data_IF_418474154899
#
_entry.id   IF_418474154899
#
_cell.length_a   1.000
_cell.length_b   1.000
_cell.length_c   1.000
_cell.angle_alpha   90.00
_cell.angle_beta   90.00
_cell.angle_gamma   90.00
#
_symmetry.space_group_name_H-M   'P 1'
#
loop_
_entity.id
_entity.type
_entity.pdbx_description
1 polymer ?
#
# COMPACT_ATOMS: atom_id res chain seq x y z
N UNK A 1 12.58 -20.63 4.07
CA UNK A 1 11.24 -20.67 4.17
C UNK A 1 11.45 -21.16 5.84
N UNK A 2 11.92 -22.63 5.60
CA UNK A 2 11.68 -23.34 7.21
C UNK A 2 12.15 -22.41 8.03
N UNK A 3 13.33 -22.15 8.28
CA UNK A 3 13.98 -20.78 9.48
C UNK A 3 13.12 -19.54 9.50
N UNK A 4 12.39 -19.11 8.74
CA UNK A 4 11.15 -18.00 9.25
C UNK A 4 9.71 -18.82 10.11
N UNK A 5 9.34 -19.72 9.31
CA UNK A 5 8.34 -20.51 10.09
C UNK A 5 8.79 -20.95 11.04
N UNK A 6 9.81 -21.19 11.70
CA UNK A 6 10.33 -21.64 12.75
C UNK A 6 10.19 -21.19 13.99
N UNK A 7 10.92 -19.38 13.26
CA UNK A 7 10.73 -17.96 14.10
C UNK A 7 9.70 -18.15 14.80
N UNK A 8 8.29 -17.80 13.92
CA UNK A 8 7.22 -17.53 13.71
C UNK A 8 6.21 -18.19 15.01
N UNK A 9 6.49 -19.48 14.76
CA UNK A 9 5.76 -20.62 15.71
C UNK A 9 6.66 -20.24 17.36
N UNK A 10 7.71 -20.25 17.48
CA UNK A 10 8.36 -19.91 19.01
C UNK A 10 7.94 -18.86 19.56
N UNK A 11 7.55 -17.42 18.27
CA UNK A 11 6.89 -16.33 18.89
C UNK A 11 5.81 -16.55 19.43
N UNK A 12 4.63 -17.37 18.60
CA UNK A 12 3.60 -18.07 18.91
C UNK A 12 3.86 -18.23 20.53
N UNK A 13 4.75 -19.75 20.33
CA UNK A 13 4.54 -20.42 21.49
C UNK A 13 4.94 -19.77 22.83
N UNK A 14 5.93 -18.66 22.61
CA UNK A 14 6.37 -17.63 23.66
C UNK A 14 4.73 -16.83 24.25
N UNK A 15 4.81 -16.31 23.28
CA UNK A 15 3.17 -15.50 23.18
C UNK A 15 2.26 -15.82 23.96
N UNK A 16 1.90 -17.23 24.03
CA UNK A 16 1.15 -17.93 24.52
C UNK A 16 1.37 -17.93 26.33
N UNK A 17 2.54 -17.60 26.40
CA UNK A 17 3.10 -18.03 28.36
C UNK A 17 3.10 -17.04 29.07
N UNK A 18 3.37 -15.59 28.28
CA UNK A 18 4.08 -14.57 28.46
C UNK A 18 4.37 -13.42 27.61
N UNK A 19 3.62 -11.91 27.97
CA UNK A 19 4.00 -10.85 27.61
C UNK A 19 4.98 -10.99 26.80
N UNK A 20 5.48 -10.23 25.41
CA UNK A 20 6.94 -10.45 24.94
C UNK A 20 7.04 -8.91 24.38
N UNK A 21 8.46 -8.69 24.66
CA UNK A 21 8.86 -7.46 23.76
C UNK A 21 9.07 -7.75 22.65
N UNK A 22 8.71 -7.18 21.28
CA UNK A 22 8.86 -7.35 19.97
C UNK A 22 9.52 -6.34 19.80
N UNK A 23 11.13 -6.76 18.80
CA UNK A 23 11.36 -6.12 17.51
C UNK A 23 11.37 -6.96 16.41
N UNK A 24 10.49 -6.52 15.56
CA UNK A 24 10.04 -6.89 14.50
C UNK A 24 9.86 -6.71 13.88
N UNK A 25 9.29 -7.30 12.26
CA UNK A 25 8.67 -6.57 11.23
C UNK A 25 7.63 -6.11 11.56
N UNK A 26 7.69 -4.94 10.47
CA UNK A 26 6.44 -4.36 10.97
C UNK A 26 5.18 -4.72 10.49
N UNK A 27 4.80 -5.88 9.47
CA UNK A 27 3.80 -6.67 9.22
C UNK A 27 3.41 -7.78 10.32
N UNK A 28 4.58 -8.09 11.01
CA UNK A 28 4.42 -9.65 11.85
C UNK A 28 3.18 -9.54 12.87
N UNK A 29 2.64 -8.01 13.19
CA UNK A 29 1.26 -7.88 13.97
C UNK A 29 0.72 -8.40 13.36
N UNK A 30 0.26 -8.41 12.15
CA UNK A 30 -1.23 -8.59 10.90
C UNK A 30 -0.79 -10.26 10.43
N UNK A 31 -0.01 -10.60 11.07
CA UNK A 31 -0.21 -12.28 10.86
C UNK A 31 -0.45 -12.84 12.34
N UNK A 32 -0.35 -12.37 13.38
CA UNK A 32 -0.83 -13.34 14.94
C UNK A 32 -2.24 -13.34 14.69
N UNK A 33 -2.59 -14.30 15.56
CA UNK A 33 -3.62 -14.29 16.18
C UNK A 33 -4.77 -13.76 16.62
N UNK A 34 -5.88 -13.37 16.45
CA UNK A 34 -7.03 -12.39 16.92
C UNK A 34 -6.92 -12.80 18.49
N UNK A 35 -6.33 -13.67 18.84
CA UNK A 35 -6.19 -13.84 20.54
C UNK A 35 -4.92 -12.78 21.12
N UNK A 36 -3.98 -12.80 20.17
CA UNK A 36 -3.23 -11.71 21.06
C UNK A 36 -3.51 -10.15 20.66
N UNK A 37 -2.76 -9.49 21.89
CA UNK A 37 -3.08 -8.35 22.37
C UNK A 37 -1.59 -7.63 21.45
N UNK A 38 -2.01 -6.99 20.84
CA UNK A 38 -0.94 -5.97 20.06
C UNK A 38 -0.55 -4.36 21.35
N UNK A 39 0.06 -4.13 22.00
CA UNK A 39 0.02 -2.58 22.80
C UNK A 39 1.62 -2.15 21.98
N UNK A 40 1.49 -0.84 21.78
CA UNK A 40 2.86 0.23 21.91
C UNK A 40 2.73 1.12 23.16
N UNK A 41 3.93 0.65 23.43
CA UNK A 41 4.42 1.28 25.31
C UNK A 41 3.89 2.71 25.23
N UNK A 42 3.25 3.15 26.05
CA UNK A 42 2.93 4.45 26.90
C UNK A 42 2.62 4.69 28.22
N UNK A 43 2.57 5.44 28.62
CA UNK A 43 2.45 5.97 30.26
C UNK A 43 1.10 4.94 30.53
N UNK A 44 -0.02 4.93 29.77
CA UNK A 44 -0.99 4.02 30.21
C UNK A 44 -1.11 2.90 30.63
N UNK A 45 0.07 1.91 29.28
CA UNK A 45 0.12 0.58 29.08
C UNK A 45 0.94 0.16 30.06
N UNK A 46 2.10 0.67 31.00
CA UNK A 46 2.20 0.71 32.22
C UNK A 46 1.49 -0.13 33.35
N UNK A 47 0.73 0.72 33.91
CA UNK A 47 -0.36 0.83 34.72
C UNK A 47 -1.55 -1.01 34.57
N UNK A 48 -1.64 -0.81 33.46
CA UNK A 48 -2.43 -2.10 32.77
C UNK A 48 -1.55 -3.23 32.57
N UNK A 49 -0.21 -3.18 32.12
CA UNK A 49 0.45 -4.32 32.61
C UNK A 49 1.33 -4.57 34.30
N UNK A 50 0.97 -3.87 35.03
CA UNK A 50 1.24 -4.30 36.28
C UNK A 50 -0.25 -4.94 36.68
N UNK A 51 -1.13 -4.64 36.11
CA UNK A 51 -2.53 -5.22 36.61
C UNK A 51 -2.05 -6.43 36.14
N UNK A 52 -1.63 -7.32 35.13
CA UNK A 52 -1.93 -8.18 34.07
C UNK A 52 -0.67 -9.16 34.67
N UNK A 53 0.35 -8.71 35.52
CA UNK A 53 1.21 -9.62 36.32
C UNK A 53 0.36 -10.00 37.29
N UNK A 54 -0.69 -10.15 37.68
CA UNK A 54 -2.07 -10.59 38.60
C UNK A 54 -2.34 -11.69 37.95
N UNK A 55 -3.05 -11.59 36.87
CA UNK A 55 -3.35 -12.72 35.57
C UNK A 55 -2.96 -12.13 34.38
N UNK A 56 -2.27 -13.32 33.15
CA UNK A 56 -2.00 -12.98 32.14
C UNK A 56 -3.57 -13.10 31.51
N UNK A 57 -4.39 -12.76 30.80
CA UNK A 57 -5.52 -12.82 30.38
C UNK A 57 -5.43 -13.24 28.82
N UNK A 58 -4.36 -12.50 28.26
CA UNK A 58 -3.86 -12.64 26.74
C UNK A 58 -2.78 -12.94 26.26
N UNK A 59 -2.16 -13.43 25.62
CA UNK A 59 -0.99 -13.62 24.43
C UNK A 59 -0.93 -11.77 24.32
N UNK A 60 0.16 -11.15 24.67
CA UNK A 60 0.54 -9.42 24.59
C UNK A 60 1.70 -9.38 24.01
N UNK A 61 2.06 -8.45 22.60
CA UNK A 61 3.20 -8.07 22.33
C UNK A 61 3.41 -7.09 22.24
N UNK A 62 4.47 -6.51 22.90
CA UNK A 62 4.51 -4.95 23.46
C UNK A 62 5.69 -4.79 21.87
N UNK A 63 5.26 -3.77 21.56
CA UNK A 63 5.50 -2.56 20.42
C UNK A 63 6.60 -1.50 21.11
N UNK A 64 8.19 -1.34 20.83
CA UNK A 64 8.44 -0.23 21.07
C UNK A 64 8.66 0.18 22.46
N UNK A 65 9.26 -0.69 23.33
CA UNK A 65 9.52 -1.15 24.67
C UNK A 65 10.10 0.46 24.85
N UNK A 66 9.79 1.26 26.38
CA UNK A 66 10.60 1.73 27.65
C UNK A 66 12.25 0.90 28.06
N UNK A 67 13.15 1.61 28.49
CA UNK A 67 14.18 0.88 29.37
C UNK A 67 13.50 -0.17 30.48
N UNK A 68 11.93 0.02 31.04
CA UNK A 68 11.64 -0.27 32.48
C UNK A 68 10.58 -1.66 31.75
N UNK A 69 10.31 -1.73 30.36
CA UNK A 69 9.60 -2.90 29.89
C UNK A 69 10.28 -3.86 29.65
N UNK A 70 11.67 -3.29 29.26
CA UNK A 70 12.86 -4.22 28.45
C UNK A 70 13.33 -4.97 29.80
N UNK A 71 13.18 -4.65 31.02
CA UNK A 71 13.75 -5.22 32.30
C UNK A 71 13.10 -6.28 32.66
N UNK A 72 11.63 -6.48 32.54
CA UNK A 72 10.61 -6.93 33.03
C UNK A 72 10.32 -8.08 31.89
N UNK A 73 10.18 -7.83 30.92
CA UNK A 73 9.94 -9.09 29.49
C UNK A 73 11.13 -9.54 28.76
N UNK A 74 10.48 -10.86 28.43
CA UNK A 74 11.55 -11.81 27.24
C UNK A 74 11.09 -10.66 26.27
N UNK A 75 12.38 -10.30 25.75
CA UNK A 75 12.70 -9.78 24.08
C UNK A 75 12.76 -10.66 23.08
N UNK A 76 12.06 -10.55 22.01
CA UNK A 76 12.37 -11.21 20.75
C UNK A 76 12.62 -10.16 19.52
N UNK A 77 13.89 -10.80 18.51
CA UNK A 77 14.53 -10.13 17.49
C UNK A 77 13.49 -10.73 16.35
N UNK A 78 12.80 -10.60 15.54
CA UNK A 78 12.08 -11.28 14.50
C UNK A 78 12.05 -10.39 13.18
N UNK A 79 13.04 -9.93 12.61
CA UNK A 79 13.10 -8.69 11.10
C UNK A 79 12.32 -10.00 10.13
N UNK A 80 12.36 -10.50 9.87
CA UNK A 80 11.95 -11.87 8.90
C UNK A 80 10.28 -11.40 8.00
N UNK A 81 10.43 -11.24 7.00
CA UNK A 81 8.74 -10.90 6.77
C UNK A 81 8.40 -12.11 7.21
N UNK A 82 7.06 -12.07 7.51
CA UNK A 82 6.33 -13.06 8.40
C UNK A 82 5.37 -13.94 7.04
N UNK A 83 4.76 -14.85 7.27
CA UNK A 83 4.22 -15.73 6.53
C UNK A 83 2.88 -15.03 5.60
N UNK A 84 2.94 -14.83 4.60
CA UNK A 84 1.90 -14.28 3.29
C UNK A 84 0.45 -14.86 4.48
N UNK A 85 0.55 -16.57 4.38
CA UNK A 85 -0.83 -16.74 4.52
C UNK A 85 -0.94 -16.64 6.35
N UNK A 86 -0.37 -16.25 7.10
CA UNK A 86 -0.95 -16.14 7.94
C UNK A 86 -1.36 -14.48 8.04
N UNK A 87 -0.87 -13.44 7.63
CA UNK A 87 -1.23 -12.53 7.30
C UNK A 87 -2.56 -12.22 6.49
N UNK A 88 -2.64 -13.00 5.82
CA UNK A 88 -4.18 -12.72 4.76
C UNK A 88 -5.42 -13.80 6.10
N UNK A 89 -4.97 -14.84 6.65
CA UNK A 89 -5.59 -14.95 7.69
C UNK A 89 -6.15 -13.90 9.17
N UNK A 90 -5.49 -13.29 9.25
CA UNK A 90 -5.44 -12.84 10.66
C UNK A 90 -5.48 -11.32 10.54
N UNK A 91 -4.53 -10.41 9.02
CA UNK A 91 -4.89 -9.09 8.84
C UNK A 91 -6.16 -8.34 9.57
N UNK A 92 -6.87 -8.92 9.32
CA UNK A 92 -8.63 -7.93 9.19
C UNK A 92 -9.11 -7.82 10.54
N UNK A 93 -8.38 -8.79 12.13
CA UNK A 93 -8.51 -8.62 12.84
C UNK A 93 -7.47 -7.65 13.72
N UNK A 94 -6.45 -6.78 13.02
CA UNK A 94 -5.69 -6.18 13.32
C UNK A 94 -5.28 -5.14 12.49
N UNK A 95 -6.72 -4.35 12.02
CA UNK A 95 -6.69 -3.27 11.14
C UNK A 95 -6.53 -2.06 11.98
N UNK A 96 -6.73 -2.04 13.24
CA UNK A 96 -6.43 -0.65 14.36
C UNK A 96 -4.72 -0.44 14.10
N UNK A 97 -4.03 -1.26 14.66
CA UNK A 97 -2.52 -1.66 14.15
C UNK A 97 -2.21 -0.96 12.84
N UNK A 98 -2.62 -1.59 11.87
CA UNK A 98 -2.63 -1.21 10.32
C UNK A 98 -2.71 0.07 10.29
N UNK A 99 -3.61 1.12 10.75
CA UNK A 99 -3.93 2.33 10.62
C UNK A 99 -3.24 3.05 11.55
N UNK A 100 -2.64 2.85 12.65
CA UNK A 100 -1.55 3.57 13.29
C UNK A 100 -0.34 3.49 12.80
N UNK A 101 0.28 2.41 13.07
CA UNK A 101 1.45 1.76 12.97
C UNK A 101 1.88 1.79 11.59
N UNK A 102 0.87 1.33 10.53
CA UNK A 102 1.71 1.06 9.24
C UNK A 102 1.67 2.65 8.61
N UNK A 103 2.78 3.19 7.46
CA UNK A 103 2.25 3.66 6.50
C UNK A 103 0.64 3.86 5.79
N UNK A 104 -0.12 4.58 6.28
CA UNK A 104 -1.10 4.02 4.85
C UNK A 104 -1.08 5.39 3.93
N UNK A 105 -1.91 5.07 2.59
CA UNK A 105 -2.22 5.94 1.09
C UNK A 105 -1.98 7.05 1.68
N UNK A 106 -3.39 7.48 2.58
CA UNK A 106 -3.52 9.03 3.07
C UNK A 106 -2.15 9.60 4.07
N UNK A 107 -1.49 8.93 4.35
CA UNK A 107 -0.35 9.01 4.61
C UNK A 107 1.37 9.72 3.90
N UNK A 108 1.05 9.17 2.72
CA UNK A 108 2.29 9.19 1.49
C UNK A 108 2.62 10.68 1.68
N UNK A 109 1.57 11.51 1.19
CA UNK A 109 1.92 13.05 1.02
C UNK A 109 2.43 13.44 1.98
N UNK A 110 2.57 13.45 3.68
CA UNK A 110 2.93 13.81 4.55
C UNK A 110 4.14 13.09 4.58
N UNK A 111 4.62 11.74 4.59
CA UNK A 111 5.88 11.03 4.50
C UNK A 111 6.76 11.43 3.19
N UNK A 112 6.29 11.91 2.21
CA UNK A 112 6.75 12.36 0.97
C UNK A 112 7.56 13.53 1.29
N UNK A 113 6.85 14.42 1.86
CA UNK A 113 7.36 16.11 1.96
C UNK A 113 7.95 16.60 2.98
N UNK A 114 8.03 15.58 4.04
CA UNK A 114 9.34 15.22 5.69
C UNK A 114 10.14 14.93 4.90
N UNK A 115 10.42 13.93 4.34
CA UNK A 115 11.47 13.22 4.15
C UNK A 115 12.44 14.35 2.67
N UNK A 116 11.29 15.09 1.86
CA UNK A 116 12.20 15.82 1.09
C UNK A 116 12.64 17.50 2.38
N UNK A 117 11.84 17.70 2.93
CA UNK A 117 12.25 18.73 4.34
C UNK A 117 13.60 18.46 4.44
N UNK A 118 13.59 17.19 5.01
CA UNK A 118 14.84 16.85 5.62
C UNK A 118 16.41 17.10 4.52
N UNK A 119 16.04 16.18 3.75
CA UNK A 119 16.98 15.77 2.86
C UNK A 119 17.33 16.87 1.96
N UNK A 120 16.49 17.42 1.29
CA UNK A 120 16.59 18.80 0.26
C UNK A 120 16.85 18.48 -1.19
N UNK A 121 15.95 17.43 -2.00
CA UNK A 121 16.10 17.44 -3.36
C UNK A 121 15.93 18.58 -4.08
N UNK A 122 16.69 18.34 -5.32
CA UNK A 122 16.90 18.84 -6.78
C UNK A 122 15.29 18.91 -7.33
N UNK A 123 15.67 17.65 -7.47
CA UNK A 123 14.72 16.78 -8.42
C UNK A 123 13.50 15.64 -7.38
N UNK A 124 12.15 15.56 -7.33
CA UNK A 124 11.41 14.52 -6.49
C UNK A 124 10.14 14.19 -7.59
N UNK A 125 10.69 13.18 -8.06
CA UNK A 125 9.46 12.21 -8.86
C UNK A 125 8.76 11.69 -7.72
N UNK A 126 7.30 11.70 -8.42
CA UNK A 126 6.49 10.67 -7.34
C UNK A 126 5.58 9.59 -8.63
N UNK A 127 6.18 8.32 -8.73
CA UNK A 127 5.49 7.19 -9.77
C UNK A 127 4.33 6.85 -9.25
N UNK A 128 3.54 7.17 -9.49
CA UNK A 128 2.23 6.19 -9.17
C UNK A 128 2.02 5.12 -10.14
N UNK A 129 2.04 4.04 -9.73
CA UNK A 129 1.66 2.77 -10.27
C UNK A 129 0.23 2.09 -10.53
N UNK A 130 -0.53 1.60 -11.14
CA UNK A 130 -1.77 1.38 -11.33
C UNK A 130 -1.67 -0.22 -10.56
N UNK A 131 -1.48 -0.95 -9.55
CA UNK A 131 -1.31 -2.45 -9.26
C UNK A 131 -0.44 -2.90 -9.21
N UNK A 132 0.03 -2.49 -7.65
CA UNK A 132 1.37 -3.50 -7.73
C UNK A 132 1.62 -3.65 -5.84
N UNK A 133 1.23 -5.30 -5.40
CA UNK A 133 1.50 -5.65 -4.40
C UNK A 133 3.24 -5.33 -3.63
N UNK A 134 3.38 -5.06 -2.50
CA UNK A 134 4.44 -4.89 -1.74
C UNK A 134 5.36 -6.07 -1.74
N UNK A 135 4.77 -6.90 -1.92
CA UNK A 135 5.58 -8.72 -1.79
C UNK A 135 6.36 -8.56 -3.29
N UNK A 136 6.02 -8.01 -4.14
CA UNK A 136 6.35 -7.61 -6.19
C UNK A 136 7.59 -7.07 -5.74
N UNK A 137 8.02 -6.04 -4.84
CA UNK A 137 9.26 -5.18 -4.97
C UNK A 137 10.06 -5.36 -3.61
N UNK A 138 9.79 -6.04 -2.74
CA UNK A 138 10.58 -6.24 -1.41
C UNK A 138 11.78 -6.56 -1.67
N UNK A 139 12.30 -7.01 -2.45
CA UNK A 139 13.95 -7.08 -3.11
C UNK A 139 14.35 -6.42 -4.11
N UNK A 140 13.33 -5.18 -4.31
CA UNK A 140 14.44 -4.07 -5.49
C UNK A 140 15.40 -3.71 -4.70
N UNK A 141 15.07 -3.13 -3.35
CA UNK A 141 15.97 -2.27 -2.38
C UNK A 141 15.40 -1.96 -1.68
N UNK A 142 16.63 -2.11 -0.09
CA UNK A 142 16.73 -1.75 1.04
C UNK A 142 15.48 -0.77 1.67
N UNK A 143 15.11 0.23 1.24
CA UNK A 143 14.40 1.12 0.96
C UNK A 143 12.36 1.50 0.93
N UNK A 144 12.42 0.05 0.62
CA UNK A 144 10.71 -0.40 0.34
C UNK A 144 10.06 -0.64 1.89
N UNK A 145 9.23 0.36 2.05
CA UNK A 145 8.36 0.10 3.42
C UNK A 145 6.70 -0.15 2.93
N UNK A 146 6.44 -1.14 3.31
CA UNK A 146 4.75 -1.83 3.31
C UNK A 146 4.05 -0.29 3.88
N UNK A 147 2.83 0.03 2.76
CA UNK A 147 1.96 0.93 2.96
C UNK A 147 0.49 0.23 2.67
N UNK A 148 0.01 0.60 4.00
CA UNK A 148 -1.33 -0.14 3.54
C UNK A 148 -2.57 0.72 3.04
N UNK A 149 -3.37 0.30 2.25
CA UNK A 149 -4.23 0.63 1.84
C UNK A 149 -5.63 0.38 2.39
N UNK A 150 -6.08 1.39 3.01
CA UNK A 150 -7.32 1.48 3.91
C UNK A 150 -8.83 1.95 3.25
N UNK A 151 -8.99 0.85 2.81
CA UNK A 151 -10.13 0.47 2.50
C UNK A 151 -10.20 0.33 1.22
N UNK A 152 -11.31 -0.77 0.30
CA UNK A 152 -11.58 -0.83 -0.92
C UNK A 152 -11.12 -0.27 -1.99
N UNK A 153 -9.77 -0.14 -2.80
CA UNK A 153 -9.56 0.01 -4.11
C UNK A 153 -10.87 0.14 -5.09
N UNK A 154 -11.21 1.26 -5.24
CA UNK A 154 -12.32 1.40 -6.15
C UNK A 154 -12.56 1.93 -7.19
N UNK A 155 -13.48 1.99 -8.45
CA UNK A 155 -13.34 2.78 -9.71
C UNK A 155 -13.69 4.22 -9.35
N UNK A 156 -13.09 5.20 -9.22
CA UNK A 156 -13.12 6.68 -9.29
C UNK A 156 -14.58 6.98 -9.46
N UNK A 157 -14.94 7.73 -9.21
CA UNK A 157 -16.46 8.11 -9.01
C UNK A 157 -16.96 9.63 -9.46
N UNK A 158 -17.25 9.93 -10.42
CA UNK A 158 -17.99 10.94 -10.63
C UNK A 158 -18.85 11.58 -9.52
N UNK A 159 -18.95 12.66 -9.38
CA UNK A 159 -20.24 13.18 -8.90
C UNK A 159 -21.45 13.64 -9.75
N UNK A 160 -22.41 13.35 -9.38
CA UNK A 160 -23.61 13.69 -10.33
C UNK A 160 -23.46 14.76 -11.25
N UNK A 161 -22.73 15.18 -11.13
CA UNK A 161 -22.70 16.67 -12.33
C UNK A 161 -21.71 15.85 -12.67
N UNK A 162 -21.32 15.13 -12.71
CA UNK A 162 -19.75 14.27 -13.72
C UNK A 162 -18.44 15.29 -13.42
N UNK A 163 -18.69 16.28 -13.30
CA UNK A 163 -17.43 17.30 -13.08
C UNK A 163 -16.88 17.27 -11.71
N UNK A 164 -16.94 16.40 -10.66
CA UNK A 164 -16.11 16.65 -9.29
C UNK A 164 -15.82 14.90 -9.38
N UNK A 165 -14.63 14.30 -9.14
CA UNK A 165 -14.13 13.22 -9.05
C UNK A 165 -14.08 13.26 -7.28
N UNK A 166 -15.33 12.19 -6.68
CA UNK A 166 -15.33 11.95 -5.28
C UNK A 166 -14.02 11.01 -4.65
N UNK A 167 -13.28 11.72 -3.52
CA UNK A 167 -12.10 11.11 -3.06
C UNK A 167 -12.32 9.97 -2.73
N UNK A 168 -11.71 8.63 -3.20
CA UNK A 168 -11.58 7.64 -2.82
C UNK A 168 -10.32 6.68 -2.28
N UNK A 169 -10.35 5.65 -1.73
CA UNK A 169 -8.84 4.85 -1.73
C UNK A 169 -8.76 4.82 -3.08
N UNK A 170 -6.83 4.72 -3.04
CA UNK A 170 -6.17 4.69 -4.22
C UNK A 170 -5.26 5.97 -4.56
N UNK A 171 -5.23 5.94 -6.03
CA UNK A 171 -4.47 7.34 -6.08
C UNK A 171 -4.57 8.47 -5.71
N UNK A 172 -6.11 9.38 -5.17
CA UNK A 172 -6.03 10.11 -4.48
C UNK A 172 -6.07 10.18 -2.92
N UNK A 173 -6.09 8.91 -2.67
CA UNK A 173 -5.49 8.92 -1.18
C UNK A 173 -3.84 9.54 -1.12
N UNK A 174 -3.18 8.55 -2.01
CA UNK A 174 -1.95 8.96 -2.37
C UNK A 174 -1.62 10.54 -2.51
N UNK A 175 -2.08 10.99 -3.25
CA UNK A 175 -2.01 12.29 -3.94
C UNK A 175 -2.43 13.34 -2.88
N UNK A 176 -3.57 13.04 -2.30
CA UNK A 176 -3.60 14.12 -0.98
C UNK A 176 -3.84 15.04 -1.26
N UNK A 177 -4.92 15.97 -0.28
CA UNK A 177 -5.53 17.11 -0.29
C UNK A 177 -4.86 18.17 1.35
N UNK A 178 -3.84 19.00 0.84
CA UNK A 178 -3.64 19.65 -0.30
C UNK A 178 -2.36 18.29 -0.66
N UNK A 179 -2.48 18.19 -2.14
CA UNK A 179 -1.52 17.35 -2.72
C UNK A 179 -0.15 17.92 -2.67
N UNK A 180 0.17 16.38 -3.42
CA UNK A 180 2.15 16.56 -2.98
C UNK A 180 2.64 17.77 -3.55
N UNK A 181 2.22 18.27 -4.87
CA UNK A 181 2.38 19.44 -5.42
C UNK A 181 2.98 20.60 -5.05
N UNK A 182 1.45 20.74 -4.38
CA UNK A 182 1.17 21.76 -3.30
C UNK A 182 1.69 22.12 -2.06
N UNK A 183 2.29 21.37 -1.69
CA UNK A 183 3.19 21.14 -0.33
C UNK A 183 4.31 21.70 -0.91
N UNK A 184 5.00 20.79 -1.63
CA UNK A 184 6.21 21.13 -2.67
C UNK A 184 6.22 22.35 -2.93
N UNK A 185 5.48 22.93 -3.67
CA UNK A 185 5.57 24.32 -3.88
C UNK A 185 5.37 25.33 -2.97
N UNK A 186 5.04 25.53 -2.29
CA UNK A 186 5.22 26.09 -0.28
C UNK A 186 6.87 26.00 -0.17
N UNK A 187 7.72 24.60 -0.74
CA UNK A 187 8.90 24.11 0.14
C UNK A 187 9.76 25.17 -0.70
N UNK A 188 9.15 25.46 -2.28
CA UNK A 188 10.28 25.84 -3.51
C UNK A 188 10.20 25.33 -4.53
N UNK A 189 9.43 24.13 -4.60
CA UNK A 189 9.86 23.72 -6.43
C UNK A 189 8.32 24.42 -7.16
N UNK A 190 8.89 25.35 -7.51
CA UNK A 190 8.05 26.09 -8.39
C UNK A 190 7.76 25.69 -9.54
N UNK A 191 8.36 24.46 -10.21
CA UNK A 191 8.34 23.87 -11.46
C UNK A 191 7.38 22.46 -11.08
N UNK A 192 6.65 21.89 -12.25
CA UNK A 192 6.06 20.66 -11.98
C UNK A 192 5.98 19.99 -13.53
N UNK A 193 6.10 19.18 -13.85
CA UNK A 193 5.72 18.12 -14.59
C UNK A 193 5.01 17.16 -14.93
N UNK A 194 3.83 16.66 -15.13
CA UNK A 194 3.30 15.51 -15.03
C UNK A 194 2.90 15.08 -16.29
N UNK A 195 3.45 13.58 -16.39
CA UNK A 195 3.17 12.30 -17.32
C UNK A 195 2.10 11.26 -17.28
N UNK A 196 1.69 11.12 -17.96
CA UNK A 196 0.54 9.98 -18.22
C UNK A 196 0.81 9.36 -19.80
N UNK A 197 0.80 8.14 -20.18
CA UNK A 197 0.54 7.62 -21.63
C UNK A 197 -0.98 6.45 -21.08
N UNK A 198 -0.93 6.25 -19.94
CA UNK A 198 -2.10 5.55 -19.53
C UNK A 198 -3.21 6.65 -18.52
N UNK A 199 -4.53 6.81 -18.92
CA UNK A 199 -5.30 7.42 -18.33
C UNK A 199 -6.39 6.41 -18.73
N UNK A 200 -6.80 6.90 -17.20
CA UNK A 200 -8.50 6.34 -17.58
C UNK A 200 -9.39 7.10 -18.14
N UNK A 201 -10.75 6.23 -18.73
CA UNK A 201 -11.16 6.83 -19.84
C UNK A 201 -11.48 8.57 -19.86
N UNK A 202 -11.76 8.75 -18.59
CA UNK A 202 -11.87 10.16 -17.70
C UNK A 202 -10.86 11.33 -17.70
N UNK A 203 -10.90 12.02 -18.52
CA UNK A 203 -10.04 13.28 -18.93
C UNK A 203 -10.46 13.96 -17.24
N UNK A 204 -11.30 13.94 -16.38
CA UNK A 204 -11.90 14.73 -15.23
C UNK A 204 -10.78 13.92 -14.19
N UNK A 205 -10.42 12.50 -14.21
CA UNK A 205 -9.45 11.98 -13.12
C UNK A 205 -8.21 12.04 -13.43
N UNK A 206 -7.75 12.42 -14.23
CA UNK A 206 -6.46 12.76 -15.14
C UNK A 206 -6.35 14.13 -14.40
N UNK A 207 -6.88 15.21 -15.01
CA UNK A 207 -7.01 16.20 -14.20
C UNK A 207 -6.99 16.88 -13.01
N UNK A 208 -7.74 16.27 -11.77
CA UNK A 208 -7.76 15.95 -10.39
C UNK A 208 -6.49 15.20 -9.53
N UNK A 209 -5.84 14.16 -10.48
CA UNK A 209 -4.51 13.38 -10.30
C UNK A 209 -3.54 14.59 -10.55
N UNK A 210 -3.75 15.17 -11.36
CA UNK A 210 -2.73 16.40 -12.07
C UNK A 210 -2.73 17.97 -11.46
N UNK A 211 -3.94 18.04 -10.61
CA UNK A 211 -3.95 19.73 -10.22
C UNK A 211 -2.84 20.57 -10.00
N UNK A 212 -2.72 21.32 -10.99
CA UNK A 212 -1.94 22.19 -10.70
C UNK A 212 -0.77 21.96 -11.50
N UNK A 213 -0.62 20.80 -11.94
CA UNK A 213 0.96 20.60 -12.67
C UNK A 213 0.08 20.43 -14.08
N UNK A 214 1.30 21.21 -15.09
CA UNK A 214 0.91 20.97 -16.23
C UNK A 214 1.40 19.35 -16.51
N UNK A 215 0.60 18.58 -17.57
CA UNK A 215 0.55 17.97 -18.02
C UNK A 215 0.44 17.02 -19.51
N UNK A 216 1.69 16.42 -19.58
CA UNK A 216 2.20 15.88 -20.73
C UNK A 216 1.19 14.68 -21.09
N UNK A 217 0.45 14.06 -21.91
CA UNK A 217 -0.03 12.73 -22.59
C UNK A 217 0.97 12.46 -23.49
N UNK A 218 1.30 11.79 -23.44
CA UNK A 218 2.45 10.52 -24.50
C UNK A 218 1.62 9.41 -24.77
N UNK A 219 2.45 8.45 -26.05
CA UNK A 219 1.96 8.08 -26.55
C UNK A 219 2.69 6.23 -25.41
N UNK A 220 3.71 6.06 -24.81
CA UNK A 220 3.85 5.38 -23.90
C UNK A 220 4.98 6.11 -23.29
N UNK A 221 5.66 4.65 -22.25
CA UNK A 221 6.68 5.37 -21.18
C UNK A 221 8.06 5.82 -21.96
N UNK A 222 8.30 5.34 -23.13
CA UNK A 222 9.67 5.80 -24.06
C UNK A 222 9.38 7.58 -24.21
N UNK A 223 8.47 7.45 -24.81
CA UNK A 223 8.08 9.03 -24.77
C UNK A 223 8.42 9.71 -23.72
N UNK A 224 7.92 9.38 -22.28
CA UNK A 224 8.69 10.16 -21.12
C UNK A 224 10.16 10.17 -21.09
N UNK A 225 10.48 9.26 -21.23
CA UNK A 225 11.70 8.94 -21.15
C UNK A 225 12.93 10.11 -22.37
N UNK A 226 12.33 10.29 -23.14
CA UNK A 226 12.46 10.94 -24.37
C UNK A 226 12.62 12.33 -24.33
N UNK A 227 10.99 13.06 -23.22
CA UNK A 227 11.23 14.26 -22.77
C UNK A 227 12.38 14.65 -21.67
N UNK A 228 11.89 13.52 -20.63
CA UNK A 228 13.22 14.12 -19.81
C UNK A 228 14.31 14.28 -20.26
N UNK A 229 14.96 13.39 -21.13
CA UNK A 229 16.07 13.51 -21.36
C UNK A 229 16.30 14.80 -21.88
N UNK A 230 15.66 15.11 -22.63
CA UNK A 230 15.47 16.82 -23.41
C UNK A 230 15.48 18.45 -22.55
N UNK A 231 14.61 18.11 -21.06
CA UNK A 231 14.31 18.56 -20.52
C UNK A 231 15.48 19.13 -19.77
N UNK A 232 15.37 20.77 -19.41
CA UNK A 232 16.63 21.65 -18.51
C UNK A 232 16.07 21.72 -17.53
N UNK A 233 16.64 20.77 -16.09
CA UNK A 233 15.77 21.44 -14.82
C UNK A 233 17.07 22.51 -14.75
N UNK A 234 16.69 24.03 -14.51
CA UNK A 234 17.62 24.92 -13.96
C UNK A 234 16.61 24.94 -12.39
N UNK A 235 16.00 24.96 -12.18
CA UNK A 235 15.15 24.87 -10.55
C UNK A 235 14.01 23.66 -9.86
N UNK A 236 14.39 23.64 -8.45
CA UNK A 236 13.82 22.54 -7.66
C UNK A 236 12.21 22.42 -8.72
N UNK A 237 12.67 21.15 -9.09
CA UNK A 237 11.23 20.08 -9.77
C UNK A 237 10.82 19.08 -9.12
N UNK A 238 9.35 19.25 -9.68
CA UNK A 238 8.52 17.64 -9.14
C UNK A 238 8.03 17.50 -10.24
N UNK A 239 8.22 16.58 -10.53
CA UNK A 239 7.84 15.26 -11.88
C UNK A 239 6.77 14.24 -11.25
N UNK A 240 5.56 14.01 -11.64
CA UNK A 240 4.74 13.08 -11.49
C UNK A 240 4.35 12.32 -12.44
N UNK A 241 4.54 10.68 -12.37
CA UNK A 241 4.81 9.74 -13.48
C UNK A 241 3.00 9.02 -13.36
N UNK A 242 2.15 8.53 -14.17
CA UNK A 242 1.39 7.98 -13.92
C UNK A 242 1.58 6.62 -14.74
N UNK A 243 2.20 5.62 -13.72
CA UNK A 243 2.43 4.40 -15.03
C UNK A 243 1.62 2.92 -14.99
N UNK A 244 1.41 2.78 -15.79
CA UNK A 244 0.55 1.65 -15.93
C UNK A 244 1.60 0.59 -15.27
N UNK A 245 0.28 -0.47 -14.24
CA UNK A 245 0.72 -1.47 -13.36
C UNK A 245 0.30 -3.07 -14.20
N UNK A 246 -0.52 -4.05 -12.72
CA UNK A 246 -0.74 -5.10 -13.01
C UNK A 246 -2.45 -5.06 -13.11
N UNK A 247 -2.49 -4.14 -13.11
CA UNK A 247 -4.95 -3.53 -13.11
C UNK A 247 -5.03 -4.13 -14.25
N UNK A 248 -4.06 -3.70 -15.34
CA UNK A 248 -4.79 -3.41 -16.93
C UNK A 248 -4.62 -5.16 -17.13
N UNK A 249 -3.33 -5.81 -16.67
CA UNK A 249 -2.79 -7.21 -16.59
C UNK A 249 -4.58 -8.24 -16.19
N UNK A 250 -5.05 -8.05 -14.92
CA UNK A 250 -5.54 -8.45 -14.30
C UNK A 250 -7.04 -8.08 -14.64
N UNK A 251 -7.18 -7.63 -15.17
CA UNK A 251 -8.72 -7.06 -16.60
C UNK A 251 -8.06 -7.71 -17.76
N UNK A 252 -7.04 -8.08 -18.19
CA UNK A 252 -7.16 -8.94 -19.96
C UNK A 252 -7.83 -9.64 -20.23
N UNK A 253 -8.67 -9.46 -21.10
CA UNK A 253 -9.56 -10.93 -21.83
C UNK A 253 -8.85 -11.83 -21.88
N UNK A 254 -7.74 -12.76 -21.34
CA UNK A 254 -7.38 -14.13 -21.01
C UNK A 254 -6.48 -14.38 -19.88
N UNK A 255 -6.57 -15.41 -19.00
CA UNK A 255 -5.54 -16.02 -17.98
C UNK A 255 -4.13 -15.89 -18.56
N UNK A 256 -3.65 -14.97 -16.92
CA UNK A 256 -2.33 -14.54 -17.28
C UNK A 256 -1.15 -15.86 -16.46
N UNK A 257 -0.46 -16.21 -17.23
CA UNK A 257 0.83 -16.85 -16.32
C UNK A 257 2.07 -16.41 -15.83
N UNK A 258 2.07 -16.82 -14.68
CA UNK A 258 3.17 -16.66 -13.51
C UNK A 258 4.38 -15.57 -14.55
N UNK A 259 4.56 -16.17 -15.55
CA UNK A 259 6.32 -15.57 -15.84
C UNK A 259 5.38 -14.75 -16.49
N UNK A 260 4.45 -14.16 -16.97
CA UNK A 260 4.11 -12.56 -18.20
C UNK A 260 3.62 -11.94 -16.81
N UNK A 261 3.28 -12.10 -15.55
CA UNK A 261 3.11 -11.21 -14.69
C UNK A 261 4.49 -10.67 -14.03
N UNK A 262 5.71 -11.77 -13.29
CA UNK A 262 6.64 -11.50 -13.24
C UNK A 262 7.26 -10.94 -14.62
N UNK A 263 7.21 -11.01 -15.73
CA UNK A 263 7.78 -9.80 -16.89
C UNK A 263 7.08 -8.73 -16.87
N UNK A 264 5.80 -8.26 -16.31
CA UNK A 264 5.76 -7.40 -16.04
C UNK A 264 6.07 -6.45 -14.95
N UNK A 265 6.19 -7.11 -13.80
CA UNK A 265 6.88 -6.82 -12.77
C UNK A 265 8.36 -6.24 -12.72
N UNK A 266 9.28 -6.88 -13.63
CA UNK A 266 10.57 -6.68 -13.92
C UNK A 266 10.58 -5.29 -14.67
N UNK A 267 9.29 -5.22 -15.85
CA UNK A 267 9.50 -3.85 -16.61
C UNK A 267 9.10 -2.41 -16.31
N UNK A 268 8.61 -2.55 -14.31
CA UNK A 268 8.14 -2.05 -13.89
C UNK A 268 9.72 -1.34 -13.41
N UNK A 269 10.17 -2.26 -12.68
CA UNK A 269 11.77 -2.15 -12.58
C UNK A 269 12.75 -0.68 -12.99
N UNK A 270 12.59 -1.69 -14.25
CA UNK A 270 13.40 -1.32 -15.50
C UNK A 270 13.21 -0.07 -15.98
N UNK A 271 11.53 0.59 -15.35
CA UNK A 271 11.61 1.89 -16.24
C UNK A 271 11.51 3.02 -14.81
N UNK A 272 11.82 2.65 -13.89
CA UNK A 272 12.58 2.62 -12.66
C UNK A 272 13.85 3.55 -12.87
N UNK A 273 14.75 2.18 -12.80
CA UNK A 273 16.12 2.66 -13.24
C UNK A 273 16.08 3.45 -14.43
N UNK A 274 15.17 3.61 -15.18
CA UNK A 274 15.70 4.50 -16.50
C UNK A 274 15.45 5.72 -16.25
N UNK A 275 14.37 5.94 -15.32
CA UNK A 275 14.21 7.11 -14.80
C UNK A 275 14.87 7.75 -14.22
N UNK A 276 15.84 7.17 -13.18
CA UNK A 276 16.89 7.63 -12.24
C UNK A 276 18.04 7.47 -13.26
N UNK A 277 18.17 7.00 -14.22
CA UNK A 277 19.50 6.77 -15.30
C UNK A 277 19.70 8.26 -15.92
N UNK A 278 18.06 8.46 -16.69
CA UNK A 278 18.18 9.72 -17.12
C UNK A 278 18.66 10.99 -16.06
N UNK A 279 17.81 10.93 -15.35
CA UNK A 279 17.90 12.16 -14.54
C UNK A 279 18.67 12.41 -13.73
N UNK A 280 20.01 11.23 -13.37
CA UNK A 280 21.21 11.05 -12.85
C UNK A 280 22.19 11.75 -13.75
N UNK A 281 22.17 12.18 -14.91
CA UNK A 281 23.03 12.58 -16.06
C UNK A 281 22.64 14.57 -15.94
N UNK A 282 21.96 14.70 -14.53
CA UNK A 282 21.69 16.34 -14.36
C UNK A 282 22.85 16.90 -13.22
N UNK A 283 23.20 15.95 -12.94
CA UNK A 283 24.28 16.37 -11.69
C UNK A 283 23.28 17.23 -10.64
N UNK A 284 22.14 16.88 -10.46
CA UNK A 284 21.39 16.86 -9.36
C UNK A 284 21.11 15.68 -8.38
N UNK A 285 20.90 16.83 -7.15
CA UNK A 285 19.98 15.26 -6.54
C UNK A 285 18.39 15.07 -6.93
N UNK A 286 18.76 13.38 -6.95
CA UNK A 286 17.33 13.27 -7.26
C UNK A 286 16.59 12.17 -6.56
N UNK A 287 15.77 12.52 -5.87
CA UNK A 287 14.53 11.42 -5.35
C UNK A 287 13.79 10.91 -6.17
N UNK A 288 13.36 9.59 -5.87
CA UNK A 288 12.07 8.82 -7.05
C UNK A 288 11.29 7.81 -5.74
N UNK A 289 10.15 8.49 -5.51
CA UNK A 289 9.57 7.80 -4.48
C UNK A 289 7.95 6.84 -5.53
N UNK A 290 7.96 5.50 -5.04
CA UNK A 290 7.26 4.65 -6.26
C UNK A 290 6.28 4.27 -5.27
N UNK A 291 5.11 4.16 -5.50
CA UNK A 291 3.74 3.87 -5.07
C UNK A 291 2.83 3.84 -5.56
N UNK A 292 2.22 2.20 -5.43
CA UNK A 292 1.16 1.93 -5.97
C UNK A 292 -0.01 2.49 -5.13
N UNK A 293 -1.88 2.63 -5.79
CA UNK A 293 -2.68 2.72 -5.55
C UNK A 293 -3.56 1.72 -5.09
N UNK A 294 -3.09 0.50 -5.36
CA UNK A 294 -3.49 -1.13 -4.57
C UNK A 294 -2.72 -2.31 -5.31
N UNK A 295 -3.01 -3.66 -4.96
CA UNK A 295 -2.20 -4.78 -4.92
C UNK A 295 -3.17 -6.05 -6.31
N UNK A 296 -2.49 -7.03 -6.87
CA UNK A 296 -3.77 -7.45 -6.97
C UNK A 296 -3.63 -8.82 -6.91
N UNK A 297 -4.86 -9.70 -6.15
CA UNK A 297 -5.04 -11.00 -6.06
C UNK A 297 -5.50 -12.05 -7.17
N UNK A 298 -4.12 -12.72 -7.43
CA UNK A 298 -4.12 -13.40 -8.50
C UNK A 298 -5.36 -14.68 -8.78
N UNK A 299 -5.95 -14.99 -9.94
CA UNK A 299 -6.84 -16.08 -9.88
C UNK A 299 -6.09 -17.75 -9.88
N UNK A 300 -5.17 -17.48 -9.85
CA UNK A 300 -4.57 -18.90 -10.22
C UNK A 300 -4.00 -19.12 -8.96
N UNK A 301 -3.35 -18.38 -8.03
CA UNK A 301 -2.79 -19.04 -6.27
C UNK A 301 -3.41 -18.89 -5.43
N UNK A 302 -4.91 -18.87 -5.65
CA UNK A 302 -6.20 -19.07 -4.58
C UNK A 302 -7.26 -20.14 -4.39
N UNK A 303 -7.64 -20.52 -3.77
CA UNK A 303 -8.87 -21.57 -3.42
C UNK A 303 -9.70 -20.20 -2.90
N UNK A 304 -10.97 -20.17 -3.72
CA UNK A 304 -11.64 -19.03 -3.20
C UNK A 304 -12.66 -19.81 -2.99
N UNK A 305 -13.21 -18.73 -2.26
CA UNK A 305 -14.90 -19.78 -0.94
C UNK A 305 -15.82 -18.45 -1.81
N UNK A 306 -16.83 -18.32 -2.50
CA UNK A 306 -17.79 -17.46 -3.40
C UNK A 306 -19.34 -17.36 -2.39
N UNK A 307 -19.48 -16.43 -2.09
CA UNK A 307 -20.36 -16.44 -1.19
C UNK A 307 -21.91 -16.03 -1.94
N UNK A 308 -21.72 -15.48 -3.08
CA UNK A 308 -22.58 -15.47 -4.26
C UNK A 308 -23.90 -14.05 -4.05
N UNK A 309 -23.39 -12.91 -3.04
CA UNK A 309 -24.05 -12.02 -3.06
C UNK A 309 -24.71 -11.55 -3.89
N UNK A 310 -25.80 -11.07 -4.20
CA UNK A 310 -26.46 -10.85 -5.22
C UNK A 310 -25.36 -8.80 -4.93
N UNK A 311 -25.54 -8.26 -6.55
CA UNK A 311 -25.10 -6.90 -6.51
C UNK A 311 -23.61 -7.16 -6.09
N UNK A 312 -22.94 -8.13 -5.40
CA UNK A 312 -21.71 -7.46 -5.39
C UNK A 312 -20.64 -7.65 -6.46
N UNK A 313 -19.49 -6.97 -5.88
CA UNK A 313 -18.19 -7.45 -6.60
C UNK A 313 -17.11 -8.65 -6.18
N UNK A 314 -16.76 -9.47 -6.71
CA UNK A 314 -15.64 -10.18 -6.42
C UNK A 314 -15.15 -9.62 -5.26
N UNK A 315 -14.54 -8.40 -4.93
CA UNK A 315 -13.73 -8.52 -3.75
C UNK A 315 -14.26 -6.99 -2.73
N UNK A 316 -15.60 -6.25 -3.16
CA UNK A 316 -16.40 -5.60 -2.31
C UNK A 316 -17.69 -5.78 -2.69
N UNK A 317 -18.85 -5.29 -1.93
CA UNK A 317 -20.14 -4.28 -1.99
C UNK A 317 -20.57 -2.99 -1.60
N UNK A 318 -20.87 -2.40 -2.17
CA UNK A 318 -21.69 -1.26 -1.72
C UNK A 318 -23.10 -1.47 -1.08
N UNK A 319 -23.56 -2.69 -1.34
CA UNK A 319 -25.33 -2.53 -0.49
C UNK A 319 -24.52 -3.59 0.84
N UNK A 320 -25.01 -3.90 1.73
CA UNK A 320 -24.79 -4.42 3.23
C UNK A 320 -24.93 -5.88 2.95
N UNK A 321 -23.92 -6.87 2.97
CA UNK A 321 -24.31 -8.53 2.67
C UNK A 321 -25.49 -8.53 3.49
N UNK A 322 -25.70 -10.18 3.16
CA UNK A 322 -26.76 -11.10 4.45
C UNK A 322 -25.70 -10.96 5.61
N UNK A 323 -26.45 -11.67 6.77
CA UNK A 323 -25.66 -11.69 7.94
C UNK A 323 -24.36 -12.93 7.85
N UNK A 324 -24.41 -13.56 7.06
CA UNK A 324 -23.27 -14.48 7.13
C UNK A 324 -22.40 -14.42 6.71
N UNK A 325 -22.54 -13.10 4.96
CA UNK A 325 -21.49 -12.87 4.47
C UNK A 325 -21.14 -11.73 4.94
N UNK A 326 -21.80 -11.03 5.95
CA UNK A 326 -21.46 -9.65 6.76
C UNK A 326 -20.18 -10.57 7.65
N UNK A 327 -20.19 -11.33 8.36
CA UNK A 327 -19.05 -11.69 9.00
C UNK A 327 -18.05 -12.13 8.08
N UNK A 328 -18.13 -11.94 6.94
CA UNK A 328 -16.88 -12.07 6.09
C UNK A 328 -16.36 -11.22 5.61
N UNK A 329 -16.39 -9.58 5.49
CA UNK A 329 -16.47 -8.98 5.54
C UNK A 329 -15.85 -7.65 6.41
N UNK A 330 -15.52 -6.55 6.17
CA UNK A 330 -14.92 -5.38 7.07
C UNK A 330 -15.29 -4.09 6.31
N UNK A 331 -16.48 -3.21 7.30
CA UNK A 331 -17.03 -2.22 6.53
C UNK A 331 -16.31 -1.17 6.88
N UNK A 332 -16.01 -0.58 5.67
CA UNK A 332 -15.60 0.80 5.28
C UNK A 332 -16.22 1.82 4.96
N UNK A 333 -16.38 3.53 5.64
CA UNK A 333 -16.84 4.57 5.29
C UNK A 333 -16.08 5.70 4.51
N UNK A 334 -16.13 5.96 3.36
CA UNK A 334 -15.22 6.51 2.96
C UNK A 334 -16.35 7.51 2.04
N UNK A 335 -16.01 9.13 1.92
CA UNK A 335 -16.60 9.99 1.05
C UNK A 335 -18.18 10.13 1.34
N UNK A 336 -18.86 9.24 2.32
CA UNK A 336 -19.88 9.37 2.45
C UNK A 336 -20.99 8.09 1.85
N UNK A 337 -19.98 7.58 1.31
CA UNK A 337 -20.14 5.88 0.49
C UNK A 337 -19.76 4.57 1.77
N UNK A 338 -21.09 3.55 2.29
CA UNK A 338 -19.88 2.67 3.02
C UNK A 338 -19.88 1.64 2.16
N UNK A 339 -18.88 0.79 2.13
CA UNK A 339 -18.14 -0.30 1.56
C UNK A 339 -18.08 -1.90 2.40
N UNK A 340 -18.36 -2.89 2.24
CA UNK A 340 -17.94 -4.06 2.65
C UNK A 340 -16.88 -5.19 2.16
N UNK A 341 -15.59 -4.64 2.27
CA UNK A 341 -14.25 -5.20 2.03
C UNK A 341 -14.82 -7.04 2.13
N UNK A 342 -14.78 -7.95 1.46
CA UNK A 342 -14.56 -9.16 1.74
C UNK A 342 -12.82 -9.45 2.21
N UNK A 343 -12.70 -10.18 3.18
CA UNK A 343 -11.98 -10.71 3.31
C UNK A 343 -11.35 -12.25 3.27
N UNK A 344 -9.59 -12.56 2.69
CA UNK A 344 -9.08 -13.18 2.44
C UNK A 344 -10.09 -14.80 3.01
N UNK A 345 -10.38 -15.84 2.40
CA UNK A 345 -10.00 -16.30 0.83
C UNK A 345 -11.73 -16.17 0.74
N UNK A 346 -12.39 -14.87 0.95
CA UNK A 346 -14.07 -14.92 0.02
C UNK A 346 -13.89 -14.04 -0.66
N UNK A 347 -14.99 -14.55 -1.24
CA UNK A 347 -15.25 -13.09 -2.37
C UNK A 347 -17.06 -13.53 -2.91
N UNK A 348 -17.53 -12.20 -3.01
CA UNK A 348 -18.91 -11.81 -3.34
C UNK A 348 -19.40 -12.12 -3.95
N UNK A 349 -18.99 -12.16 -5.21
CA UNK A 349 -19.42 -13.11 -6.35
C UNK A 349 -17.94 -13.66 -7.29
N UNK A 350 -18.37 -14.41 -7.91
CA UNK A 350 -17.51 -14.79 -9.11
C UNK A 350 -16.82 -13.89 -9.29
N UNK A 351 -15.46 -14.42 -9.92
CA UNK A 351 -14.56 -13.31 -10.64
C UNK A 351 -15.39 -13.58 -12.08
N UNK A 352 -15.10 -12.40 -13.14
CA UNK A 352 -15.36 -12.88 -14.61
C UNK A 352 -14.52 -13.70 -15.09
N UNK A 353 -14.83 -14.48 -16.09
CA UNK A 353 -14.16 -15.45 -16.78
C UNK A 353 -12.63 -14.96 -17.71
N UNK A 354 -13.02 -13.42 -18.12
CA UNK A 354 -12.12 -12.36 -18.48
C UNK A 354 -10.52 -11.67 -17.54
N UNK A 355 -11.41 -11.81 -16.24
CA UNK A 355 -10.14 -11.34 -15.70
C UNK A 355 -9.32 -12.31 -14.91
N UNK A 356 -7.78 -12.39 -14.99
CA UNK A 356 -7.17 -12.89 -14.77
C UNK A 356 -6.67 -12.56 -12.83
N UNK A 357 -7.52 -11.65 -12.03
CA UNK A 357 -7.02 -11.07 -10.77
C UNK A 357 -7.84 -9.90 -10.46
N UNK A 358 -8.01 -9.68 -9.44
CA UNK A 358 -8.66 -8.65 -8.50
C UNK A 358 -8.50 -8.01 -7.60
N UNK A 359 -8.95 -6.76 -7.08
CA UNK A 359 -8.48 -6.17 -6.01
C UNK A 359 -9.97 -5.44 -5.37
N UNK A 360 -9.21 -5.22 -4.36
CA UNK A 360 -10.36 -3.72 -3.71
C UNK A 360 -10.91 -4.29 -2.06
N UNK A 361 -10.17 -5.86 -1.79
CA UNK A 361 -10.69 -6.69 -0.71
C UNK A 361 -9.78 -6.63 0.34
N UNK A 362 -9.27 -7.25 0.76
CA UNK A 362 -8.61 -7.11 2.33
C UNK A 362 -7.84 -8.65 2.59
N UNK A 363 -6.84 -8.62 1.55
CA UNK A 363 -5.59 -9.34 1.75
C UNK A 363 -4.28 -8.89 1.58
N UNK A 364 -3.30 -9.71 1.89
CA UNK A 364 -1.74 -8.94 1.67
C UNK A 364 -1.60 -8.45 0.44
N UNK A 365 -2.16 -9.14 -0.41
CA UNK A 365 -1.48 -8.96 -1.96
C UNK A 365 -2.14 -7.68 -2.00
N UNK A 366 -3.68 -7.35 -2.03
CA UNK A 366 -4.37 -6.39 -2.19
C UNK A 366 -4.39 -4.83 -1.79
N UNK A 367 -4.27 -4.59 0.23
CA UNK A 367 -4.02 -3.70 0.48
C UNK A 367 -2.68 -3.60 1.19
N UNK A 368 -1.27 -4.66 1.11
CA UNK A 368 -0.24 -4.12 1.09
C UNK A 368 0.39 -3.83 0.08
N UNK A 369 0.81 -2.75 -0.01
CA UNK A 369 1.61 -1.96 -1.43
C UNK A 369 2.62 -1.42 -0.93
N UNK A 370 3.67 -1.01 -1.89
CA UNK A 370 5.03 -0.59 -1.75
C UNK A 370 5.00 0.95 -1.36
N UNK A 371 5.75 1.63 -0.47
CA UNK A 371 6.47 2.93 -0.95
C UNK A 371 7.72 2.71 -0.85
N UNK A 372 8.19 2.98 -1.56
CA UNK A 372 9.50 2.48 -2.14
C UNK A 372 10.61 3.97 -2.47
N UNK A 373 11.82 4.27 -2.01
CA UNK A 373 12.94 4.92 -2.22
C UNK A 373 14.02 5.40 -2.96
N UNK A 374 14.19 5.78 -4.50
CA UNK A 374 15.54 5.60 -4.88
C UNK A 374 15.78 6.82 -5.39
N UNK A 375 17.11 7.09 -4.60
CA UNK A 375 18.08 8.22 -4.51
C UNK A 375 18.88 7.69 -5.49
N UNK A 376 19.63 9.39 -6.47
CA UNK A 376 21.16 10.05 -6.80
C UNK A 376 21.39 10.71 -6.35
N UNK A 377 23.07 10.49 -5.65
CA UNK A 377 23.57 11.30 -5.42
C UNK A 377 24.50 11.89 -6.55
#
# INVERSE_FOLDING_TARGET
MVAVEDGYQQLENKLARTPVIGDVHPLLPLALSSSVRIVKCGDDVLSELDDMHAAPQSPTLILQPDSRLAARFPTVSLKSHPPIDAINRNMHCHLEYAREQLLTTYGVTAALTEDVTERRYDIVVLMLVDGLSYGDVIDWIDTVIPCFVDGPSVTYRLADDQKTVLPTVGFPSIVGSPTVFARLHDMGYKNALGYTYWAPDSNVISDFLFKQIPTHRVANFEAILAELRSFTFKQSTYIQIMREGLDGLAHSKREMSRAEIDGAIIAIRQDVERVMQVLSKQKRRVCLYLVADHGILWKTEHDWKVLDVAGSRPRYSTARPDEAACARTVRYERSGQVYYSYTYPYLGSRIKADDSGVHGGLSYQESIVPFAKFEVR
#
